data_IF_928345235384
#
_entry.id   IF_928345235384
#
_cell.length_a   1.000
_cell.length_b   1.000
_cell.length_c   1.000
_cell.angle_alpha   90.00
_cell.angle_beta   90.00
_cell.angle_gamma   90.00
#
_symmetry.space_group_name_H-M   'P 1'
#
loop_
_entity.id
_entity.type
_entity.pdbx_description
1 polymer ?
#
# COMPACT_ATOMS: atom_id res chain seq x y z
N UNK A 1 5.74 -20.89 3.62
CA UNK A 1 4.67 -20.12 3.33
C UNK A 1 3.71 -21.04 2.99
N UNK A 2 3.85 -22.02 1.89
CA UNK A 2 3.18 -23.16 1.04
C UNK A 2 2.63 -24.27 2.29
N UNK A 3 3.22 -24.60 3.61
CA UNK A 3 3.05 -25.18 4.52
C UNK A 3 1.91 -24.43 5.87
N UNK A 4 1.61 -23.21 5.17
CA UNK A 4 0.97 -22.32 6.17
C UNK A 4 -0.42 -22.20 5.52
N UNK A 5 -0.16 -21.67 4.05
CA UNK A 5 -1.67 -21.90 3.50
C UNK A 5 -2.47 -23.50 3.44
N UNK A 6 -1.33 -24.60 3.45
CA UNK A 6 -1.77 -26.00 3.56
C UNK A 6 -2.59 -25.80 4.64
N UNK A 7 -2.21 -25.37 5.87
CA UNK A 7 -2.35 -26.02 7.31
C UNK A 7 -3.91 -24.59 7.45
N UNK A 8 -3.92 -23.50 7.16
CA UNK A 8 -4.84 -22.49 7.00
C UNK A 8 -6.14 -22.92 6.28
N UNK A 9 -5.79 -23.75 5.02
CA UNK A 9 -7.27 -24.14 4.02
C UNK A 9 -7.34 -25.20 4.43
N UNK A 10 -6.51 -26.33 5.66
CA UNK A 10 -7.48 -27.68 6.03
C UNK A 10 -8.30 -27.83 6.38
N UNK A 11 -9.50 -28.38 5.71
CA UNK A 11 -11.01 -28.71 5.78
C UNK A 11 -11.80 -27.98 5.84
N UNK A 12 -11.50 -26.36 4.88
CA UNK A 12 -11.98 -25.40 4.25
C UNK A 12 -12.57 -26.29 2.90
N UNK A 13 -13.98 -25.87 2.88
CA UNK A 13 -15.28 -26.19 1.62
C UNK A 13 -14.97 -24.63 0.79
N UNK A 14 -14.27 -24.96 -0.56
CA UNK A 14 -14.30 -23.80 -1.61
C UNK A 14 -15.45 -23.94 -2.18
N UNK A 15 -16.27 -22.77 -1.96
CA UNK A 15 -17.23 -23.01 -3.25
C UNK A 15 -16.99 -22.96 -4.75
N UNK A 16 -17.78 -22.86 -5.55
CA UNK A 16 -17.22 -23.04 -7.48
C UNK A 16 -16.98 -22.00 -7.90
N UNK A 17 -17.44 -21.10 -6.82
CA UNK A 17 -17.43 -19.83 -7.61
C UNK A 17 -15.82 -19.22 -7.27
N UNK A 18 -15.14 -19.77 -6.09
CA UNK A 18 -13.72 -19.30 -6.01
C UNK A 18 -12.81 -19.63 -6.74
N UNK A 19 -11.84 -18.88 -7.55
CA UNK A 19 -10.87 -19.01 -8.61
C UNK A 19 -9.51 -18.21 -8.18
N UNK A 20 -9.31 -17.65 -6.82
CA UNK A 20 -8.23 -16.79 -6.56
C UNK A 20 -7.96 -17.05 -4.87
N UNK A 21 -6.53 -17.10 -4.55
CA UNK A 21 -6.72 -16.89 -3.20
C UNK A 21 -5.09 -16.25 -3.12
N UNK A 22 -5.06 -15.67 -2.43
CA UNK A 22 -4.02 -14.27 -2.51
C UNK A 22 -3.80 -14.46 -1.12
N UNK A 23 -2.33 -13.64 -0.84
CA UNK A 23 -1.87 -13.43 0.89
C UNK A 23 -1.85 -11.67 1.07
N UNK A 24 -2.74 -11.19 2.22
CA UNK A 24 -2.33 -9.98 2.14
C UNK A 24 -1.02 -9.52 2.29
N UNK A 25 -0.50 -8.67 2.45
CA UNK A 25 0.85 -8.08 2.29
C UNK A 25 1.62 -7.88 4.24
N UNK A 26 0.79 -8.52 5.24
CA UNK A 26 1.14 -8.90 6.72
C UNK A 26 2.44 -7.50 7.16
N UNK A 27 1.98 -6.66 6.78
CA UNK A 27 2.83 -5.13 6.97
C UNK A 27 2.27 -5.21 8.58
N UNK A 28 1.44 -5.45 9.56
CA UNK A 28 1.17 -5.82 10.42
C UNK A 28 0.94 -6.77 11.58
N UNK A 29 1.83 -7.64 10.83
CA UNK A 29 2.33 -9.44 11.36
C UNK A 29 1.95 -10.57 10.06
N UNK A 30 1.34 -11.40 10.42
CA UNK A 30 0.93 -12.94 9.81
C UNK A 30 0.03 -12.17 8.38
N UNK A 31 0.29 -12.94 7.31
CA UNK A 31 -0.44 -12.78 6.20
C UNK A 31 -1.69 -13.77 6.34
N UNK A 32 -2.98 -13.06 6.25
CA UNK A 32 -3.84 -13.85 6.26
C UNK A 32 -4.29 -14.08 4.32
N UNK A 33 -5.07 -15.42 3.83
CA UNK A 33 -5.11 -15.72 2.90
C UNK A 33 -6.82 -15.22 2.49
N UNK A 34 -6.92 -14.38 1.53
CA UNK A 34 -8.21 -13.57 1.22
C UNK A 34 -8.96 -14.85 -0.16
N UNK A 35 -9.49 -15.28 -0.10
CA UNK A 35 -10.29 -16.06 -1.47
C UNK A 35 -11.21 -15.42 -2.32
N UNK A 36 -11.25 -15.16 -3.30
CA UNK A 36 -12.15 -14.62 -4.45
C UNK A 36 -12.58 -15.08 -5.72
N UNK A 37 -13.62 -14.52 -5.72
CA UNK A 37 -14.36 -15.04 -7.43
C UNK A 37 -13.45 -14.55 -8.34
N UNK A 38 -13.44 -15.31 -9.70
CA UNK A 38 -13.04 -14.70 -10.78
C UNK A 38 -13.39 -13.58 -11.67
N UNK A 39 -14.93 -13.40 -11.19
CA UNK A 39 -15.35 -11.68 -11.35
C UNK A 39 -15.30 -11.09 -10.84
N UNK A 40 -14.80 -11.16 -9.59
CA UNK A 40 -14.20 -10.08 -8.60
C UNK A 40 -12.82 -9.51 -8.96
N UNK A 41 -12.51 -9.72 -10.06
CA UNK A 41 -11.18 -8.86 -10.73
C UNK A 41 -11.03 -8.79 -12.01
N UNK A 42 -12.44 -9.76 -13.25
CA UNK A 42 -12.55 -9.62 -14.65
C UNK A 42 -13.36 -8.30 -15.14
N UNK A 43 -14.42 -8.20 -13.67
CA UNK A 43 -14.97 -6.56 -13.89
C UNK A 43 -13.72 -5.63 -14.03
N UNK A 44 -13.02 -5.90 -13.45
CA UNK A 44 -12.20 -4.55 -13.26
C UNK A 44 -11.01 -4.12 -14.69
N UNK A 45 -11.17 -5.17 -15.23
CA UNK A 45 -9.98 -5.47 -16.04
C UNK A 45 -9.71 -4.46 -17.48
N UNK A 46 -11.23 -4.27 -18.27
CA UNK A 46 -11.09 -3.04 -18.72
C UNK A 46 -10.95 -1.56 -18.51
N UNK A 47 -11.42 -1.52 -16.67
CA UNK A 47 -10.63 -0.38 -16.28
C UNK A 47 -9.12 -0.15 -16.05
N UNK A 48 -8.52 -0.88 -15.90
CA UNK A 48 -7.07 -1.60 -15.34
C UNK A 48 -6.06 -1.55 -17.14
N UNK A 49 -6.68 -1.77 -18.15
CA UNK A 49 -6.26 -1.82 -19.15
C UNK A 49 -6.49 -0.64 -20.15
N UNK A 50 -7.82 0.05 -19.74
CA UNK A 50 -7.28 1.85 -20.06
C UNK A 50 -6.49 2.56 -19.42
N UNK A 51 -5.91 2.06 -18.06
CA UNK A 51 -4.89 3.06 -17.09
C UNK A 51 -3.83 2.89 -17.40
N UNK A 52 -3.50 1.22 -18.21
CA UNK A 52 -2.18 1.06 -18.45
C UNK A 52 -2.04 1.19 -19.75
N UNK A 53 -2.93 1.49 -20.54
CA UNK A 53 -3.04 1.68 -22.15
C UNK A 53 -2.44 -0.10 -22.64
N UNK A 54 -2.35 -0.96 -22.33
CA UNK A 54 -2.17 -1.94 -22.59
C UNK A 54 -2.70 -3.06 -22.53
N UNK A 55 -2.62 -3.92 -23.84
CA UNK A 55 -3.39 -5.49 -24.03
C UNK A 55 -2.64 -6.37 -24.46
N UNK A 56 -3.21 -7.82 -24.99
CA UNK A 56 -2.45 -8.74 -24.98
C UNK A 56 -1.26 -8.52 -25.72
N UNK A 57 -0.96 -7.72 -26.56
CA UNK A 57 0.58 -7.84 -27.22
C UNK A 57 1.42 -7.01 -26.15
N UNK A 58 1.19 -6.37 -25.45
CA UNK A 58 1.87 -5.67 -24.09
C UNK A 58 2.21 -6.93 -23.10
N UNK A 59 3.53 -6.17 -22.61
CA UNK A 59 3.89 -6.90 -21.04
C UNK A 59 4.11 -5.97 -20.40
N UNK A 60 3.51 -6.60 -19.12
CA UNK A 60 3.59 -5.93 -17.79
C UNK A 60 4.63 -6.33 -16.92
N UNK A 61 5.35 -5.29 -16.06
CA UNK A 61 6.45 -5.54 -15.21
C UNK A 61 5.87 -6.04 -13.87
N UNK A 62 6.34 -6.67 -13.12
CA UNK A 62 5.81 -7.21 -12.45
C UNK A 62 7.03 -7.83 -11.30
N UNK A 63 7.47 -6.56 -10.83
CA UNK A 63 8.60 -6.61 -9.87
C UNK A 63 8.27 -7.10 -8.68
N UNK A 64 7.37 -8.18 -8.11
CA UNK A 64 7.35 -8.58 -6.95
C UNK A 64 6.49 -10.04 -7.36
N UNK A 65 7.09 -11.45 -6.97
CA UNK A 65 6.63 -12.91 -6.89
C UNK A 65 4.70 -12.48 -6.62
N UNK A 66 4.43 -13.65 -7.17
CA UNK A 66 2.87 -13.79 -7.78
C UNK A 66 2.18 -13.65 -5.98
N UNK A 67 2.42 -13.62 -5.10
CA UNK A 67 1.88 -13.97 -4.10
C UNK A 67 1.25 -13.22 -3.32
N UNK A 68 1.09 -11.53 -3.54
CA UNK A 68 0.92 -10.87 -3.30
C UNK A 68 -0.65 -10.13 -3.94
N UNK A 69 -1.78 -9.53 -3.85
CA UNK A 69 -3.24 -9.23 -3.92
C UNK A 69 -3.11 -8.29 -5.75
N UNK A 70 -1.82 -7.64 -5.54
CA UNK A 70 -1.39 -6.89 -6.74
C UNK A 70 -0.47 -7.56 -8.10
N UNK A 71 0.19 -8.08 -8.12
CA UNK A 71 1.04 -9.78 -8.33
C UNK A 71 -0.14 -10.17 -9.27
N UNK A 72 -0.54 -10.94 -8.25
CA UNK A 72 -1.66 -12.05 -8.64
C UNK A 72 -2.68 -11.67 -9.23
N UNK A 73 -3.35 -10.27 -9.10
CA UNK A 73 -4.01 -9.83 -10.06
C UNK A 73 -3.65 -9.31 -11.68
N UNK A 74 -2.72 -9.43 -11.90
CA UNK A 74 -1.85 -9.40 -12.49
C UNK A 74 -1.87 -10.40 -13.65
N UNK A 75 -1.74 -11.58 -13.18
CA UNK A 75 -1.30 -12.54 -13.41
C UNK A 75 -3.09 -13.02 -14.26
N UNK A 76 -4.07 -13.27 -13.31
CA UNK A 76 -5.21 -13.10 -13.37
C UNK A 76 -5.75 -12.16 -14.97
N UNK A 77 -5.49 -10.79 -15.05
CA UNK A 77 -6.06 -9.99 -16.03
C UNK A 77 -4.74 -10.60 -16.95
N UNK A 78 -3.74 -11.15 -17.63
CA UNK A 78 -3.26 -11.56 -18.41
C UNK A 78 -3.60 -12.89 -18.90
N UNK A 79 -4.52 -13.82 -17.97
CA UNK A 79 -5.15 -15.22 -18.41
C UNK A 79 -6.52 -14.30 -19.14
N UNK A 80 -6.68 -13.31 -18.70
CA UNK A 80 -8.52 -12.26 -19.26
C UNK A 80 -8.32 -11.68 -20.21
N UNK A 81 -6.80 -11.89 -21.04
CA UNK A 81 -6.57 -11.14 -21.88
C UNK A 81 -5.85 -9.55 -22.12
N UNK A 82 -5.38 -9.42 -21.05
CA UNK A 82 -4.59 -8.52 -20.31
C UNK A 82 -3.18 -8.71 -21.11
N UNK A 83 -2.14 -7.42 -20.74
CA UNK A 83 -0.99 -7.79 -21.18
C UNK A 83 -0.60 -8.69 -20.33
N UNK A 84 1.01 -9.44 -21.02
CA UNK A 84 1.63 -10.21 -20.80
C UNK A 84 2.79 -10.54 -19.74
N UNK A 85 2.54 -10.95 -18.09
CA UNK A 85 3.45 -10.86 -16.98
C UNK A 85 5.28 -10.71 -17.53
N UNK A 86 6.15 -9.80 -17.21
CA UNK A 86 7.27 -10.33 -17.24
C UNK A 86 7.34 -10.06 -15.48
N UNK A 87 7.39 -11.40 -14.86
CA UNK A 87 8.02 -10.93 -13.35
C UNK A 87 9.56 -10.99 -13.36
N UNK A 88 10.05 -10.63 -12.80
CA UNK A 88 11.66 -10.66 -12.40
C UNK A 88 11.87 -8.47 -12.26
N UNK A 89 13.27 -9.00 -12.90
CA UNK A 89 14.25 -7.29 -12.92
C UNK A 89 13.77 -6.35 -13.75
N UNK A 90 13.98 -5.16 -12.56
CA UNK A 90 13.01 -3.81 -13.15
C UNK A 90 14.08 -3.46 -14.45
N UNK A 91 14.86 -3.90 -15.03
CA UNK A 91 15.38 -2.80 -16.14
C UNK A 91 15.04 -4.50 -17.46
N UNK A 92 14.04 -4.79 -17.24
CA UNK A 92 13.93 -5.45 -18.61
C UNK A 92 13.29 -4.74 -19.55
N UNK A 93 14.01 -4.67 -20.75
CA UNK A 93 14.00 -3.87 -21.82
C UNK A 93 12.16 -4.40 -22.61
N UNK A 94 11.91 -5.67 -22.79
CA UNK A 94 10.28 -5.46 -22.94
C UNK A 94 9.39 -5.35 -22.68
N UNK A 95 9.20 -4.57 -20.86
CA UNK A 95 8.05 -3.78 -20.41
C UNK A 95 7.65 -2.61 -21.33
N UNK A 96 6.34 -2.80 -21.60
CA UNK A 96 5.35 -1.58 -21.83
C UNK A 96 4.79 -0.65 -20.57
N UNK A 97 4.32 -1.37 -19.84
CA UNK A 97 3.84 -0.56 -18.81
C UNK A 97 4.39 -1.74 -17.46
N UNK A 98 4.21 -1.25 -16.26
CA UNK A 98 4.58 -1.72 -15.31
C UNK A 98 3.48 -1.51 -13.94
N UNK A 99 2.80 -2.83 -13.69
CA UNK A 99 1.77 -3.08 -12.25
C UNK A 99 3.12 -3.03 -10.90
N UNK A 100 3.00 -2.01 -9.81
CA UNK A 100 4.23 -2.57 -8.89
C UNK A 100 3.54 -1.27 -7.78
N UNK A 101 4.48 -1.28 -6.74
CA UNK A 101 4.59 -0.51 -5.79
C UNK A 101 5.77 0.82 -5.65
N UNK A 102 5.52 1.79 -5.27
CA UNK A 102 6.03 3.14 -5.59
C UNK A 102 7.84 2.71 -5.35
N UNK A 103 8.06 2.13 -4.31
CA UNK A 103 9.31 1.04 -4.34
C UNK A 103 9.92 0.52 -5.79
N UNK A 104 8.80 -0.28 -6.24
CA UNK A 104 9.14 -0.77 -7.39
C UNK A 104 9.26 0.38 -8.61
N UNK A 105 8.36 1.22 -8.82
CA UNK A 105 8.58 2.16 -9.74
C UNK A 105 10.01 2.81 -9.85
N UNK A 106 10.05 2.87 -8.65
CA UNK A 106 11.81 3.79 -7.59
C UNK A 106 12.48 3.08 -8.59
N UNK A 107 12.48 1.50 -8.13
CA UNK A 107 13.57 0.83 -8.56
C UNK A 107 13.66 0.70 -10.50
N UNK A 108 12.80 0.34 -10.84
CA UNK A 108 12.94 0.93 -12.18
C UNK A 108 13.19 2.25 -13.19
N UNK A 109 13.21 3.35 -12.57
CA UNK A 109 13.64 4.81 -12.93
C UNK A 109 14.98 4.58 -12.74
N UNK A 110 15.36 3.67 -11.36
CA UNK A 110 16.76 3.95 -10.21
C UNK A 110 17.69 3.05 -11.06
N UNK A 111 17.28 1.93 -12.36
CA UNK A 111 18.42 1.03 -13.39
C UNK A 111 18.06 1.68 -14.88
N UNK A 112 17.58 3.51 -14.89
CA UNK A 112 17.53 3.80 -15.98
C UNK A 112 16.12 2.81 -16.58
N UNK A 113 14.93 3.55 -16.42
CA UNK A 113 13.83 2.63 -17.26
C UNK A 113 13.86 2.54 -18.70
N UNK A 114 12.74 1.14 -19.14
CA UNK A 114 12.96 0.73 -19.70
C UNK A 114 12.50 1.91 -21.02
N UNK A 115 13.39 1.84 -22.51
CA UNK A 115 12.54 2.77 -23.40
C UNK A 115 11.14 2.62 -24.18
N UNK A 116 11.00 1.58 -24.00
CA UNK A 116 9.24 1.21 -23.84
C UNK A 116 8.36 1.48 -23.13
N UNK A 117 8.62 1.24 -21.90
CA UNK A 117 7.87 1.57 -20.90
C UNK A 117 7.15 2.98 -20.89
N UNK A 118 5.52 3.06 -21.11
CA UNK A 118 5.01 4.11 -21.32
C UNK A 118 3.90 4.47 -20.01
N UNK A 119 3.86 3.61 -19.33
CA UNK A 119 2.50 3.74 -17.88
C UNK A 119 3.16 2.97 -17.17
N UNK A 120 2.65 2.98 -16.07
CA UNK A 120 2.69 2.41 -14.74
C UNK A 120 1.43 2.68 -13.37
N UNK A 121 0.71 1.60 -13.07
CA UNK A 121 -0.05 1.83 -12.24
C UNK A 121 0.91 1.11 -10.80
N UNK A 122 0.85 2.00 -10.07
CA UNK A 122 1.28 2.04 -8.63
C UNK A 122 0.23 2.21 -7.65
N UNK A 123 0.40 0.90 -6.67
CA UNK A 123 -0.10 1.09 -5.68
C UNK A 123 0.49 0.37 -3.84
N UNK A 124 -0.93 0.08 -3.43
CA UNK A 124 -0.36 -0.49 -1.85
C UNK A 124 0.47 0.03 -1.34
N UNK A 125 1.05 1.17 -1.19
CA UNK A 125 1.49 2.45 -0.40
C UNK A 125 0.78 3.99 -1.17
N UNK A 126 1.27 4.72 -0.53
CA UNK A 126 1.13 6.11 -0.78
C UNK A 126 2.09 6.52 -1.76
N UNK A 127 1.92 7.40 -3.14
CA UNK A 127 2.85 7.24 -4.12
C UNK A 127 3.37 9.01 -3.95
N UNK A 128 4.66 8.97 -3.36
CA UNK A 128 5.09 10.19 -3.47
C UNK A 128 4.95 11.02 -4.59
N UNK A 129 4.55 12.65 -4.67
CA UNK A 129 4.40 13.22 -5.36
C UNK A 129 6.07 13.45 -6.39
N UNK A 130 7.43 13.47 -6.24
CA UNK A 130 8.62 13.89 -6.46
C UNK A 130 8.66 12.52 -7.18
N UNK A 131 8.16 11.24 -7.10
CA UNK A 131 8.25 9.89 -7.95
C UNK A 131 7.77 9.95 -8.62
N UNK A 132 6.24 10.58 -8.74
CA UNK A 132 5.28 10.44 -9.72
C UNK A 132 5.94 11.78 -10.83
N UNK A 133 6.49 12.95 -10.49
CA UNK A 133 7.07 14.05 -11.41
C UNK A 133 8.21 13.39 -12.09
N UNK A 134 9.37 12.40 -11.40
CA UNK A 134 10.37 11.95 -12.22
C UNK A 134 10.17 11.18 -13.10
N UNK A 135 8.97 10.29 -12.60
CA UNK A 135 8.40 9.01 -13.98
C UNK A 135 7.71 10.15 -15.37
N UNK A 136 6.76 10.68 -14.88
CA UNK A 136 6.28 11.21 -15.83
C UNK A 136 7.57 12.20 -16.64
N UNK A 137 8.13 12.76 -16.36
CA UNK A 137 9.13 13.48 -16.62
C UNK A 137 10.59 12.58 -17.74
N UNK A 138 10.05 11.13 -17.39
CA UNK A 138 10.53 10.11 -18.16
C UNK A 138 9.76 9.85 -19.52
N UNK A 139 8.62 10.27 -19.19
CA UNK A 139 7.63 9.54 -20.40
C UNK A 139 6.53 8.81 -20.00
N UNK A 140 6.60 8.58 -18.58
CA UNK A 140 5.64 7.28 -18.13
C UNK A 140 4.63 8.28 -17.25
N UNK A 141 3.54 7.72 -17.90
CA UNK A 141 1.88 8.19 -17.55
C UNK A 141 1.73 7.31 -16.07
N UNK A 142 1.43 7.78 -15.08
CA UNK A 142 1.46 7.30 -13.71
C UNK A 142 0.31 7.41 -13.26
N UNK A 143 -0.42 6.48 -13.04
CA UNK A 143 -1.78 6.32 -11.54
C UNK A 143 -1.56 5.41 -10.58
N UNK A 144 -1.75 6.21 -10.15
CA UNK A 144 -1.74 5.64 -8.50
C UNK A 144 -3.22 5.24 -8.07
N UNK A 145 -3.55 4.08 -7.07
CA UNK A 145 -4.55 3.49 -6.61
C UNK A 145 -4.32 3.08 -5.55
N UNK A 146 -5.69 3.52 -4.58
CA UNK A 146 -5.73 2.56 -2.93
C UNK A 146 -6.85 1.57 -3.19
N UNK A 147 -6.14 0.96 -2.67
CA UNK A 147 -6.85 -0.25 -2.42
C UNK A 147 -6.51 -1.58 -1.09
N UNK A 148 -7.50 -2.79 -0.65
CA UNK A 148 -7.06 -3.19 0.16
C UNK A 148 -7.38 -4.99 -0.77
N UNK A 149 -6.52 -5.92 -0.58
CA UNK A 149 -6.80 -6.77 -0.72
C UNK A 149 -8.06 -7.84 -0.84
N UNK A 150 -9.19 -7.59 0.38
CA UNK A 150 -10.34 -7.67 0.47
C UNK A 150 -11.35 -6.72 -0.69
N UNK A 151 -10.73 -5.45 -0.87
CA UNK A 151 -11.44 -4.95 -1.65
C UNK A 151 -11.64 -4.35 -3.23
N UNK A 152 -10.06 -5.09 -3.31
CA UNK A 152 -9.33 -4.83 -4.68
C UNK A 152 -9.34 -3.50 -4.72
N UNK A 153 -9.52 -2.71 -6.15
CA UNK A 153 -9.35 -1.06 -6.36
C UNK A 153 -10.45 -0.73 -5.53
N UNK A 154 -10.25 0.38 -5.00
CA UNK A 154 -11.21 1.03 -4.21
C UNK A 154 -10.87 2.69 -4.84
N UNK A 155 -10.14 3.21 -5.10
CA UNK A 155 -9.76 4.67 -5.42
C UNK A 155 -8.62 5.15 -6.50
N UNK A 156 -8.62 5.62 -7.49
CA UNK A 156 -7.86 6.13 -8.17
C UNK A 156 -7.16 7.54 -8.29
N UNK A 157 -5.82 7.52 -8.68
CA UNK A 157 -5.31 8.90 -8.83
C UNK A 157 -4.55 9.23 -9.84
N UNK A 158 -5.00 10.16 -10.75
CA UNK A 158 -4.28 10.55 -11.89
C UNK A 158 -3.58 11.71 -11.95
N UNK A 159 -3.47 12.08 -10.88
CA UNK A 159 -2.48 13.18 -10.43
C UNK A 159 -3.31 14.60 -9.84
N UNK A 160 -3.90 14.53 -9.35
CA UNK A 160 -5.06 15.55 -9.14
C UNK A 160 -6.02 14.87 -7.78
N UNK A 161 -5.66 13.86 -7.22
CA UNK A 161 -5.96 13.17 -6.06
C UNK A 161 -6.80 11.90 -6.09
N UNK A 162 -7.20 11.07 -5.22
CA UNK A 162 -7.80 9.72 -5.13
C UNK A 162 -9.51 10.07 -5.48
N UNK A 163 -9.88 10.13 -6.63
CA UNK A 163 -11.25 9.24 -6.73
C UNK A 163 -11.89 8.30 -6.78
N UNK A 164 -13.32 7.83 -6.60
CA UNK A 164 -13.73 6.56 -6.77
C UNK A 164 -13.13 5.24 -8.05
N UNK A 165 -12.49 4.55 -7.65
CA UNK A 165 -12.16 3.55 -9.16
C UNK A 165 -13.52 3.58 -9.67
N UNK A 166 -13.74 3.15 -10.97
CA UNK A 166 -14.80 2.92 -11.90
C UNK A 166 -15.62 1.69 -11.41
N UNK A 167 -17.02 1.72 -11.02
CA UNK A 167 -17.59 0.83 -10.55
C UNK A 167 -17.43 0.53 -8.80
N UNK A 168 -16.64 1.55 -8.22
CA UNK A 168 -16.45 1.45 -7.09
C UNK A 168 -17.16 2.71 -6.23
N UNK A 169 -17.99 2.41 -5.29
CA UNK A 169 -18.71 3.55 -4.60
C UNK A 169 -18.47 3.55 -3.36
N UNK A 170 -17.83 4.91 -2.92
CA UNK A 170 -17.08 5.30 -1.79
C UNK A 170 -18.48 5.72 -0.78
N UNK A 171 -18.66 5.33 0.53
CA UNK A 171 -19.34 6.35 1.84
C UNK A 171 -18.38 6.23 3.07
N UNK A 172 -18.67 7.21 3.48
CA UNK A 172 -17.95 7.45 4.59
C UNK A 172 -18.97 7.46 6.05
N UNK A 173 -18.94 6.15 6.57
CA UNK A 173 -19.54 6.27 8.14
C UNK A 173 -19.33 6.15 9.06
N UNK A 174 -19.16 7.60 9.87
CA UNK A 174 -18.64 7.46 11.58
C UNK A 174 -16.95 7.75 11.03
N UNK A 175 -16.65 8.55 9.87
CA UNK A 175 -15.12 8.40 9.46
C UNK A 175 -14.65 7.37 9.05
N UNK A 176 -14.95 6.03 8.68
CA UNK A 176 -14.90 5.22 8.16
C UNK A 176 -14.98 4.86 6.79
N UNK A 177 -14.41 4.60 5.80
CA UNK A 177 -14.43 4.30 4.85
C UNK A 177 -15.12 2.79 4.35
N UNK A 178 -16.32 2.96 3.72
CA UNK A 178 -16.91 1.99 3.42
C UNK A 178 -17.09 2.01 2.07
N UNK A 179 -16.82 0.52 1.05
CA UNK A 179 -16.81 0.66 0.07
C UNK A 179 -18.35 -0.51 -0.67
N UNK A 180 -18.84 -0.14 -1.75
CA UNK A 180 -19.77 -0.86 -2.40
C UNK A 180 -19.06 -1.11 -4.06
N UNK A 181 -18.65 -2.46 -4.60
CA UNK A 181 -18.12 -2.63 -5.51
C UNK A 181 -18.42 -4.09 -6.15
N UNK A 182 -18.59 -4.62 -7.67
CA UNK A 182 -18.12 -5.77 -8.22
C UNK A 182 -16.85 -6.83 -7.46
N UNK A 183 -15.90 -5.71 -6.78
CA UNK A 183 -14.42 -6.48 -6.92
C UNK A 183 -14.31 -6.78 -5.52
N UNK A 184 -15.20 -6.79 -4.62
CA UNK A 184 -15.06 -7.49 -3.47
C UNK A 184 -15.12 -9.02 -3.22
N UNK A 185 -13.70 -9.13 -2.56
CA UNK A 185 -13.50 -10.54 -2.03
C UNK A 185 -14.99 -11.28 -0.92
N UNK A 186 -14.44 -12.91 -1.85
CA UNK A 186 -15.20 -13.55 -0.92
C UNK A 186 -15.39 -13.59 0.50
N UNK A 187 -13.95 -13.96 0.92
CA UNK A 187 -13.51 -13.82 2.21
C UNK A 187 -12.55 -14.06 2.61
N UNK A 188 -11.86 -14.79 4.10
CA UNK A 188 -10.82 -15.16 4.24
C UNK A 188 -10.86 -16.86 4.26
N UNK A 189 -9.63 -17.13 4.11
CA UNK A 189 -9.16 -18.67 4.52
C UNK A 189 -8.68 -18.83 5.83
N UNK A 190 -9.61 -19.49 6.54
CA UNK A 190 -8.78 -19.62 8.41
C UNK A 190 -9.69 -18.56 9.21
N UNK A 191 -8.54 -17.52 9.49
CA UNK A 191 -8.60 -16.69 10.48
C UNK A 191 -9.16 -14.77 10.11
N UNK A 192 -10.21 -14.74 10.98
CA UNK A 192 -10.88 -13.33 10.30
C UNK A 192 -9.58 -12.67 10.25
N UNK A 193 -10.18 -11.06 9.76
CA UNK A 193 -9.20 -10.09 9.41
C UNK A 193 -10.45 -8.65 9.53
N UNK A 194 -9.85 -7.37 9.70
CA UNK A 194 -10.71 -6.41 9.63
C UNK A 194 -11.70 -6.45 8.62
N UNK A 195 -11.83 -6.63 7.61
CA UNK A 195 -12.99 -7.06 6.98
C UNK A 195 -14.15 -7.32 7.01
N UNK A 196 -15.25 -6.02 7.23
CA UNK A 196 -16.54 -6.50 7.99
C UNK A 196 -17.27 -6.06 6.34
N UNK A 197 -18.72 -6.59 6.78
CA UNK A 197 -19.75 -6.36 5.39
C UNK A 197 -20.95 -5.61 6.46
N UNK A 198 -21.80 -4.89 5.35
CA UNK A 198 -22.87 -4.26 5.70
C UNK A 198 -24.28 -4.44 4.63
N UNK A 199 -24.60 -5.55 3.88
CA UNK A 199 -25.21 -5.92 2.53
C UNK A 199 -24.10 -5.80 1.47
N UNK A 200 -24.19 -4.94 0.38
CA UNK A 200 -23.30 -4.96 -0.76
C UNK A 200 -21.97 -4.12 -0.21
N UNK A 201 -22.33 -3.16 0.99
CA UNK A 201 -20.83 -2.36 1.59
C UNK A 201 -19.85 -3.27 2.38
N UNK A 202 -18.72 -3.51 2.33
CA UNK A 202 -18.09 -3.71 2.59
C UNK A 202 -16.60 -2.66 3.33
N UNK A 203 -15.66 -2.88 4.12
CA UNK A 203 -14.78 -1.83 4.79
C UNK A 203 -13.87 -2.48 5.63
N UNK A 204 -12.36 -2.03 5.22
CA UNK A 204 -11.30 -2.65 6.15
C UNK A 204 -10.90 -1.76 8.01
N UNK A 205 -12.10 -1.25 8.06
CA UNK A 205 -11.21 0.04 9.03
C UNK A 205 -10.74 0.93 8.44
N UNK A 206 -10.46 1.25 6.99
CA UNK A 206 -9.59 2.53 7.01
C UNK A 206 -10.35 3.86 7.53
N UNK A 207 -9.74 4.61 8.01
CA UNK A 207 -10.55 6.05 8.00
C UNK A 207 -10.41 7.45 7.14
N UNK A 208 -11.39 7.89 6.91
CA UNK A 208 -10.92 8.53 5.74
C UNK A 208 -11.82 9.78 5.81
N UNK A 209 -12.20 10.90 4.65
CA UNK A 209 -12.90 11.30 4.58
C UNK A 209 -13.16 11.64 2.83
N UNK A 210 -14.37 12.49 2.38
CA UNK A 210 -14.02 13.01 0.88
C UNK A 210 -14.44 14.33 1.19
N UNK A 211 -13.84 14.96 0.63
CA UNK A 211 -12.98 16.50 0.36
C UNK A 211 -13.44 16.75 -1.19
N UNK A 212 -14.54 17.42 -1.43
CA UNK A 212 -15.00 17.75 -2.89
C UNK A 212 -14.76 16.46 -3.93
N UNK A 213 -15.20 15.50 -3.15
CA UNK A 213 -15.68 14.23 -3.98
C UNK A 213 -13.70 13.63 -4.30
N UNK A 214 -12.94 13.66 -3.21
CA UNK A 214 -11.83 13.00 -3.47
C UNK A 214 -11.38 12.80 -2.37
N UNK A 215 -11.19 11.65 -1.99
CA UNK A 215 -10.73 10.40 -0.77
C UNK A 215 -9.68 10.54 -0.42
N UNK A 216 -9.43 11.47 0.78
CA UNK A 216 -8.29 11.43 1.88
C UNK A 216 -8.35 10.46 2.53
N UNK A 217 -7.40 9.49 2.60
CA UNK A 217 -6.94 8.79 3.95
C UNK A 217 -6.34 9.06 4.81
N UNK A 218 -6.95 8.63 6.11
CA UNK A 218 -6.41 9.03 7.54
C UNK A 218 -5.76 7.89 8.57
N UNK A 219 -5.61 6.55 8.21
CA UNK A 219 -4.92 5.69 8.62
C UNK A 219 -5.84 4.71 8.98
N UNK A 220 -5.34 3.59 9.87
CA UNK A 220 -6.32 2.68 9.93
C UNK A 220 -6.44 2.75 11.99
N UNK A 221 -7.72 2.83 12.22
CA UNK A 221 -7.95 3.06 13.55
C UNK A 221 -7.07 2.19 14.64
N UNK A 222 -6.52 0.78 14.22
CA UNK A 222 -6.07 -0.38 15.03
C UNK A 222 -4.91 0.01 15.05
N UNK A 223 -3.97 0.70 13.70
CA UNK A 223 -2.96 0.98 13.59
C UNK A 223 -2.66 2.26 15.07
N UNK A 224 -3.88 2.89 15.82
CA UNK A 224 -3.60 3.43 16.51
C UNK A 224 -2.82 3.55 17.76
N UNK A 225 -1.72 4.72 17.30
CA UNK A 225 -0.74 5.17 18.93
C UNK A 225 -1.49 5.12 20.02
N UNK A 226 -1.43 4.67 21.16
CA UNK A 226 -2.16 5.56 22.28
C UNK A 226 -1.31 5.99 23.23
N UNK A 227 -0.90 7.31 23.42
CA UNK A 227 -0.19 8.18 24.14
C UNK A 227 -1.08 8.52 25.28
N UNK A 228 -0.29 8.90 26.10
CA UNK A 228 -1.12 9.63 27.81
C UNK A 228 -2.10 10.97 27.43
N UNK A 229 -1.75 12.01 26.03
CA UNK A 229 -2.86 12.61 26.27
C UNK A 229 -3.12 12.47 24.73
N UNK A 230 -3.19 11.14 23.74
CA UNK A 230 -3.82 11.35 22.37
C UNK A 230 -3.82 9.86 22.39
N UNK A 231 -4.89 9.88 21.24
CA UNK A 231 -5.01 8.61 20.28
C UNK A 231 -4.27 9.06 18.86
N UNK A 232 -2.94 8.62 18.23
CA UNK A 232 -2.71 9.11 17.38
C UNK A 232 -2.56 8.31 16.12
N UNK A 233 -2.94 8.53 14.92
CA UNK A 233 -2.89 8.01 13.61
C UNK A 233 -1.70 8.09 13.06
N UNK A 234 -0.40 6.92 12.90
CA UNK A 234 1.02 7.04 12.42
C UNK A 234 0.90 7.60 10.81
N UNK A 235 -0.40 7.48 10.16
CA UNK A 235 -0.26 7.23 8.84
C UNK A 235 -0.10 9.09 8.35
N UNK A 236 -1.07 9.78 9.55
CA UNK A 236 -1.11 11.33 9.54
C UNK A 236 0.63 11.49 9.92
N UNK A 237 1.45 11.20 11.05
CA UNK A 237 2.51 11.78 11.26
C UNK A 237 3.34 11.15 10.34
N UNK A 238 2.92 9.96 9.30
CA UNK A 238 4.18 9.31 8.05
C UNK A 238 3.99 10.46 6.78
N UNK A 239 2.76 10.78 6.53
CA UNK A 239 2.63 11.58 5.64
C UNK A 239 3.18 13.40 5.58
N UNK A 240 2.98 13.72 6.84
CA UNK A 240 3.82 14.85 7.17
C UNK A 240 5.65 14.77 7.33
N UNK A 241 5.80 13.48 7.84
CA UNK A 241 7.36 13.45 7.75
C UNK A 241 7.92 13.20 6.03
N UNK A 242 7.00 12.36 5.21
CA UNK A 242 7.08 12.10 3.78
C UNK A 242 7.39 13.43 2.59
N UNK A 243 6.49 14.24 3.46
CA UNK A 243 6.44 15.70 2.82
C UNK A 243 7.78 16.45 2.77
N UNK A 244 8.67 16.34 3.66
CA UNK A 244 10.17 16.90 3.74
C UNK A 244 11.01 16.74 2.48
N UNK A 245 11.45 17.24 2.10
CA UNK A 245 12.83 16.96 0.89
C UNK A 245 13.80 16.35 1.38
N UNK A 246 14.41 15.24 0.86
CA UNK A 246 15.27 14.82 1.11
C UNK A 246 14.88 13.09 2.11
N UNK A 247 13.48 12.88 2.48
CA UNK A 247 12.95 11.35 2.97
C UNK A 247 12.81 10.86 2.23
N UNK A 248 12.86 9.52 1.78
CA UNK A 248 12.28 8.74 0.95
C UNK A 248 10.97 8.12 1.56
N UNK A 249 11.28 7.62 2.84
CA UNK A 249 10.43 7.46 3.43
C UNK A 249 9.75 7.02 4.82
N UNK A 250 9.34 6.84 5.51
CA UNK A 250 8.90 7.45 7.36
C UNK A 250 7.74 6.10 7.53
N UNK A 251 8.35 5.50 8.48
CA UNK A 251 7.30 4.54 9.85
C UNK A 251 7.22 5.08 10.91
N UNK A 252 6.25 5.11 11.38
CA UNK A 252 5.77 5.93 12.68
C UNK A 252 5.01 4.36 13.15
N UNK A 253 5.68 4.23 14.50
CA UNK A 253 4.83 2.96 15.20
C UNK A 253 5.01 3.98 17.06
N UNK A 254 4.21 3.03 17.76
CA UNK A 254 4.08 3.18 19.36
C UNK A 254 5.28 2.98 20.02
N UNK A 255 6.19 3.42 20.51
CA UNK A 255 7.10 2.74 21.56
C UNK A 255 6.52 2.65 23.26
N UNK A 256 6.52 1.05 23.71
CA UNK A 256 6.24 1.04 24.75
C UNK A 256 6.85 1.71 26.11
N UNK A 257 5.72 2.38 27.29
CA UNK A 257 6.66 3.37 27.67
C UNK A 257 6.03 3.68 29.07
N UNK A 258 6.03 2.43 30.07
CA UNK A 258 5.29 2.64 31.30
C UNK A 258 5.53 3.97 32.28
N UNK A 259 5.05 4.73 32.80
CA UNK A 259 3.15 4.26 33.12
C UNK A 259 2.37 5.00 32.53
N UNK A 260 2.86 5.25 31.32
CA UNK A 260 2.61 6.73 30.46
C UNK A 260 1.93 6.37 28.81
N UNK A 261 1.58 5.38 28.77
CA UNK A 261 1.26 4.77 27.23
C UNK A 261 2.47 4.38 26.38
N UNK A 262 2.06 4.47 25.45
CA UNK A 262 3.09 4.88 24.00
C UNK A 262 3.63 5.92 23.67
N UNK A 263 5.01 6.17 23.56
CA UNK A 263 6.03 7.30 22.94
C UNK A 263 5.53 7.08 21.67
N UNK A 264 5.22 8.38 20.71
CA UNK A 264 5.50 8.07 19.26
C UNK A 264 6.84 8.33 18.69
N UNK A 265 7.85 6.92 18.41
CA UNK A 265 9.21 7.01 17.27
C UNK A 265 8.56 7.16 15.90
N UNK A 266 9.53 7.39 15.41
CA UNK A 266 9.71 7.61 13.96
C UNK A 266 11.41 7.31 13.45
N UNK A 267 10.68 6.10 12.32
CA UNK A 267 12.26 5.49 11.68
C UNK A 267 11.88 5.99 10.10
N UNK A 268 13.10 6.66 9.75
CA UNK A 268 13.22 7.20 8.50
C UNK A 268 14.18 6.83 7.55
N UNK A 269 13.99 6.90 6.23
CA UNK A 269 14.71 6.55 5.08
C UNK A 269 15.12 8.19 4.80
N UNK A 270 16.47 8.27 4.60
CA UNK A 270 16.86 9.55 4.02
C UNK A 270 17.58 9.70 2.82
N UNK A 271 17.54 10.65 1.51
CA UNK A 271 18.40 11.14 0.62
C UNK A 271 19.38 12.25 1.37
N UNK A 272 20.09 11.51 2.23
CA UNK A 272 21.27 12.69 2.70
C UNK A 272 20.89 13.27 3.47
N UNK A 273 21.09 14.54 4.24
CA UNK A 273 21.01 15.21 5.43
C UNK A 273 19.53 16.16 6.07
N UNK A 274 18.70 15.55 5.97
CA UNK A 274 16.96 16.16 6.05
C UNK A 274 16.80 16.04 8.00
N UNK A 275 17.46 15.74 8.33
CA UNK A 275 17.59 15.58 10.17
C UNK A 275 16.47 16.62 10.80
N UNK A 276 17.66 18.03 10.67
CA UNK A 276 16.86 19.08 11.34
C UNK A 276 15.79 19.89 10.58
N UNK A 277 14.90 19.35 9.06
CA UNK A 277 14.04 19.76 8.62
C UNK A 277 12.94 18.85 9.18
N UNK A 278 12.99 17.69 9.06
CA UNK A 278 12.27 16.37 9.94
C UNK A 278 11.48 17.18 10.92
N UNK A 279 12.67 17.68 11.81
CA UNK A 279 11.71 18.20 13.62
C UNK A 279 11.36 19.35 13.18
N UNK A 280 11.77 20.53 12.24
CA UNK A 280 11.04 21.92 11.69
C UNK A 280 9.53 21.18 11.54
N UNK A 281 9.60 20.29 10.17
CA UNK A 281 8.54 20.24 9.72
C UNK A 281 6.79 19.75 10.75
N UNK A 282 7.73 18.44 11.45
CA UNK A 282 7.08 17.76 12.91
C UNK A 282 6.19 19.19 13.71
N UNK A 283 7.38 20.01 14.15
CA UNK A 283 6.75 20.92 14.74
C UNK A 283 5.82 22.26 14.03
N UNK A 284 6.24 22.44 13.00
CA UNK A 284 5.10 23.46 12.72
C UNK A 284 3.84 22.48 11.91
N UNK A 285 4.01 21.45 12.03
CA UNK A 285 2.26 20.71 10.92
C UNK A 285 1.58 19.57 11.74
N UNK A 286 2.08 19.42 13.16
CA UNK A 286 1.92 18.28 13.93
C UNK A 286 1.66 18.75 15.47
N UNK A 287 0.08 18.40 15.70
CA UNK A 287 0.32 18.79 17.36
C UNK A 287 1.08 18.51 18.31
N UNK A 288 1.37 19.09 19.71
CA UNK A 288 2.73 18.49 20.00
C UNK A 288 2.66 17.35 20.72
N UNK A 289 1.22 16.43 20.79
CA UNK A 289 1.00 15.14 21.17
C UNK A 289 1.72 13.87 20.21
N UNK A 290 1.17 14.30 18.85
CA UNK A 290 2.10 13.80 17.46
C UNK A 290 3.11 13.69 17.31
N UNK A 291 4.07 14.41 17.86
CA UNK A 291 5.43 14.48 17.21
C UNK A 291 6.25 13.41 17.57
N UNK A 292 6.93 12.89 16.97
CA UNK A 292 7.73 11.80 17.47
C UNK A 292 8.54 12.44 18.15
N UNK A 293 8.99 11.49 19.78
CA UNK A 293 9.88 11.41 20.90
C UNK A 293 11.58 10.86 20.36
N UNK A 294 10.70 10.15 19.33
CA UNK A 294 12.45 8.83 19.52
C UNK A 294 12.24 8.81 17.43
N UNK A 295 13.69 9.07 17.46
CA UNK A 295 14.03 8.88 15.97
C UNK A 295 14.93 8.02 15.29
N UNK A 296 14.86 7.28 14.53
CA UNK A 296 16.09 6.63 14.07
C UNK A 296 16.09 6.45 12.15
N UNK A 297 16.84 6.47 11.79
CA UNK A 297 17.64 6.64 10.66
C UNK A 297 18.67 4.87 10.31
N UNK A 298 17.88 4.96 8.86
CA UNK A 298 18.52 3.67 8.29
C UNK A 298 17.44 3.14 7.37
N UNK A 299 18.14 2.04 6.55
CA UNK A 299 17.31 1.66 6.03
C UNK A 299 15.64 0.73 6.25
N UNK A 300 14.25 1.35 5.80
CA UNK A 300 13.59 0.80 6.21
C UNK A 300 12.99 -0.40 5.53
N UNK A 301 12.87 -1.76 6.52
CA UNK A 301 12.94 -2.87 6.60
C UNK A 301 11.09 -3.05 5.01
N UNK A 302 11.11 -3.62 4.66
CA UNK A 302 9.93 -3.90 3.59
C UNK A 302 9.68 -5.73 3.65
N UNK A 303 8.07 -5.62 3.01
CA UNK A 303 7.41 -6.74 2.75
C UNK A 303 7.80 -7.28 1.61
N UNK A 304 7.74 -8.94 1.28
CA UNK A 304 8.16 -9.15 0.14
C UNK A 304 7.65 -8.64 -1.04
N UNK A 305 6.31 -7.84 -1.61
CA UNK A 305 5.80 -6.79 -2.48
C UNK A 305 5.95 -5.39 -1.71
N UNK A 306 7.50 -4.91 -1.36
CA UNK A 306 7.86 -3.84 -1.44
C UNK A 306 7.15 -2.50 -0.76
N UNK A 307 6.09 -3.39 0.44
CA UNK A 307 5.63 -2.64 1.23
C UNK A 307 6.08 -1.76 2.28
N UNK A 308 6.29 -1.17 3.03
CA UNK A 308 6.96 -0.80 4.60
C UNK A 308 6.24 -1.87 5.30
N UNK A 309 7.21 -2.16 6.29
CA UNK A 309 6.76 -3.43 7.47
C UNK A 309 7.15 -3.08 8.56
N UNK A 310 5.95 -2.60 9.45
CA UNK A 310 5.64 -1.36 10.07
C UNK A 310 6.12 -2.39 11.22
N UNK A 311 5.98 -3.48 11.46
CA UNK A 311 5.92 -4.68 12.59
C UNK A 311 7.48 -4.88 13.08
N UNK A 312 8.37 -4.77 11.75
CA UNK A 312 9.82 -5.11 12.00
C UNK A 312 10.41 -4.38 12.01
N UNK A 313 9.63 -3.08 11.61
CA UNK A 313 10.96 -1.68 12.11
C UNK A 313 10.45 -1.37 13.17
N UNK A 314 9.62 -1.54 14.18
CA UNK A 314 9.15 -1.58 15.40
C UNK A 314 10.47 -2.52 16.07
N UNK A 315 10.31 -3.37 15.72
CA UNK A 315 11.12 -5.04 16.48
C UNK A 315 12.81 -4.16 16.29
N UNK A 316 13.11 -3.80 14.82
CA UNK A 316 14.64 -3.42 14.91
C UNK A 316 14.92 -1.92 15.66
N UNK A 317 13.94 -1.45 15.82
CA UNK A 317 14.41 -0.06 16.78
C UNK A 317 14.30 -0.34 17.91
N UNK A 318 13.45 -1.31 18.59
CA UNK A 318 13.12 -1.55 19.65
C UNK A 318 14.62 -2.79 20.41
N UNK A 319 15.00 -3.48 19.73
CA UNK A 319 15.92 -4.48 19.84
C UNK A 319 17.42 -3.69 19.27
N UNK A 320 17.48 -2.41 19.07
CA UNK A 320 18.72 -1.16 19.07
C UNK A 320 19.79 -1.76 17.66
N UNK A 321 19.12 -2.38 16.88
CA UNK A 321 19.67 -2.86 15.03
C UNK A 321 19.42 -1.73 14.67
N UNK A 322 19.47 -0.02 15.02
CA UNK A 322 18.92 0.90 14.17
C UNK A 322 19.40 1.88 14.71
N UNK A 323 20.55 2.59 13.96
CA UNK A 323 20.98 4.28 14.35
C UNK A 323 19.98 5.06 15.16
N UNK A 324 20.04 5.72 16.08
CA UNK A 324 19.00 6.40 16.47
C UNK A 324 19.82 8.13 15.68
N UNK A 325 18.31 8.85 15.67
CA UNK A 325 18.88 10.04 14.73
C UNK A 325 18.58 11.20 15.87
N UNK A 326 19.39 11.83 15.95
CA UNK A 326 19.42 12.77 17.43
C UNK A 326 19.32 13.99 15.62
N UNK A 327 18.17 14.42 16.28
CA UNK A 327 17.01 15.85 15.62
C UNK A 327 16.87 17.08 16.88
#
# INVERSE_FOLDING_TARGET
MWETVRAASAGMQLTDDIAWATLTSGSSGSPRIVLRSASSWAESFEAVAGYLGAGPDDAVLLPAPPAASLTLFSLAHALGGGPRPLLGVASNSDAHCLHGTPQALRAVLDAGAPSRLRAALVGGSPLDPALRERAEAAGIRVTAYYGAAELSFVAVDEGDGLRAFPGAELSIRAGELWVRSPFIASGYAGADGPWRRDGAWATVGDRAELVDGRLRLLGRADDAILSASATIVPEEVEAVLRSVPGVRDAIVFGMPRAPVGALVAAFVELDGDAATELRRAAVARLAPAHRPRRWFAGHLPRTASGKPARAEAARRALAGEVSRLDV
#
